data_IF_534242838670
#
_entry.id   IF_534242838670
#
_cell.length_a   1.000
_cell.length_b   1.000
_cell.length_c   1.000
_cell.angle_alpha   90.00
_cell.angle_beta   90.00
_cell.angle_gamma   90.00
#
_symmetry.space_group_name_H-M   'P 1'
#
loop_
_entity.id
_entity.type
_entity.pdbx_description
1 polymer ?
#
# COMPACT_ATOMS: atom_id res chain seq x y z
N UNK A 1 2.66 -5.18 31.56
CA UNK A 1 2.26 -4.04 30.85
C UNK A 1 3.68 -4.13 29.95
N UNK A 2 4.73 -4.19 29.59
CA UNK A 2 5.74 -4.17 28.57
C UNK A 2 5.21 -4.52 27.58
N UNK A 3 4.82 -5.48 26.73
CA UNK A 3 4.73 -6.21 25.59
C UNK A 3 3.26 -5.59 24.93
N UNK A 4 2.30 -4.65 25.92
CA UNK A 4 1.21 -3.85 25.12
C UNK A 4 2.07 -2.16 24.46
N UNK A 5 2.92 -2.02 25.41
CA UNK A 5 4.08 -0.71 24.99
C UNK A 5 4.67 -0.93 23.67
N UNK A 6 5.16 -1.90 23.37
CA UNK A 6 5.60 -2.66 22.39
C UNK A 6 5.08 -2.18 21.08
N UNK A 7 3.84 -3.13 21.04
CA UNK A 7 2.94 -3.37 20.04
C UNK A 7 2.61 -2.07 19.87
N UNK A 8 2.32 -1.21 20.43
CA UNK A 8 1.90 -0.16 20.08
C UNK A 8 2.70 0.86 19.61
N UNK A 9 4.00 0.89 20.03
CA UNK A 9 5.24 1.42 19.57
C UNK A 9 5.29 0.88 17.97
N UNK A 10 5.35 -0.65 17.42
CA UNK A 10 5.49 -1.57 16.84
C UNK A 10 4.68 -1.22 15.68
N UNK A 11 3.42 -0.68 15.88
CA UNK A 11 1.97 -0.34 15.01
C UNK A 11 2.64 1.08 14.86
N UNK A 12 3.30 2.08 15.64
CA UNK A 12 3.41 3.26 15.52
C UNK A 12 4.30 3.79 13.98
N UNK A 13 5.42 2.58 14.03
CA UNK A 13 6.26 2.88 13.61
C UNK A 13 5.69 1.77 11.68
N UNK A 14 5.16 1.21 11.86
CA UNK A 14 4.64 0.37 11.18
C UNK A 14 4.15 1.30 9.67
N UNK A 15 2.89 2.29 11.04
CA UNK A 15 2.02 2.88 9.87
C UNK A 15 2.99 4.24 9.36
N UNK A 16 4.25 4.61 10.20
CA UNK A 16 5.54 5.91 9.26
C UNK A 16 5.68 5.13 8.49
N UNK A 17 6.42 3.73 8.35
CA UNK A 17 7.06 3.05 7.56
C UNK A 17 6.64 2.93 5.83
N UNK A 18 5.89 2.19 6.35
CA UNK A 18 4.55 2.01 5.19
C UNK A 18 3.91 2.90 4.10
N UNK A 19 4.08 4.01 5.07
CA UNK A 19 3.46 5.68 4.43
C UNK A 19 4.54 6.14 3.73
N UNK A 20 5.92 6.15 4.42
CA UNK A 20 7.17 6.65 3.49
C UNK A 20 7.28 5.75 2.02
N UNK A 21 7.38 3.99 2.41
CA UNK A 21 7.42 3.31 1.12
C UNK A 21 6.22 3.68 0.20
N UNK A 22 4.97 3.76 0.53
CA UNK A 22 3.96 4.11 -0.33
C UNK A 22 4.13 5.27 -1.30
N UNK A 23 4.73 6.25 -0.41
CA UNK A 23 5.12 7.55 -1.41
C UNK A 23 6.67 7.74 -2.13
N UNK A 24 7.50 6.70 -1.83
CA UNK A 24 8.68 6.46 -2.45
C UNK A 24 8.35 5.82 -3.80
N UNK A 25 7.54 4.39 -3.52
CA UNK A 25 7.03 3.75 -4.54
C UNK A 25 5.93 4.49 -5.60
N UNK A 26 5.38 5.42 -5.21
CA UNK A 26 4.51 6.16 -6.46
C UNK A 26 5.43 7.64 -7.19
N UNK A 27 6.31 7.79 -6.06
CA UNK A 27 7.23 8.85 -6.91
C UNK A 27 7.90 8.29 -8.08
N UNK A 28 8.25 7.05 -7.90
CA UNK A 28 9.23 6.15 -8.32
C UNK A 28 8.57 5.50 -9.67
N UNK A 29 7.57 5.23 -9.49
CA UNK A 29 6.14 5.21 -10.74
C UNK A 29 5.87 5.94 -11.48
N UNK A 30 5.70 7.22 -11.42
CA UNK A 30 5.46 8.75 -11.83
C UNK A 30 6.34 8.98 -12.68
N UNK A 31 8.16 8.80 -12.52
CA UNK A 31 9.37 9.34 -13.18
C UNK A 31 9.23 8.44 -13.67
N UNK A 32 9.22 6.63 -13.84
CA UNK A 32 9.45 5.85 -14.44
C UNK A 32 8.33 5.97 -15.94
N UNK A 33 6.81 6.40 -15.77
CA UNK A 33 6.53 6.87 -16.51
C UNK A 33 6.82 7.93 -17.06
N UNK A 34 7.07 8.62 -17.37
CA UNK A 34 7.40 9.63 -17.51
C UNK A 34 8.60 9.81 -18.27
N UNK A 35 9.76 9.11 -17.78
CA UNK A 35 10.74 9.04 -18.42
C UNK A 35 10.58 7.67 -19.63
N UNK A 36 9.86 6.75 -19.23
CA UNK A 36 9.71 5.87 -20.20
C UNK A 36 8.83 6.37 -21.52
N UNK A 37 8.37 7.47 -21.23
CA UNK A 37 7.42 7.97 -22.50
C UNK A 37 8.82 8.70 -23.16
N UNK A 38 9.10 9.48 -22.81
CA UNK A 38 10.40 10.72 -23.50
C UNK A 38 11.45 9.48 -23.95
N UNK A 39 12.08 8.82 -23.70
CA UNK A 39 12.19 7.92 -23.96
C UNK A 39 12.02 6.78 -24.92
N UNK A 40 10.77 6.77 -25.25
CA UNK A 40 10.05 6.17 -25.93
C UNK A 40 10.12 4.29 -25.60
N UNK A 41 10.59 4.21 -24.17
CA UNK A 41 10.72 2.50 -23.61
C UNK A 41 9.47 2.19 -22.92
N UNK A 42 9.08 1.27 -23.79
CA UNK A 42 8.14 0.44 -23.71
C UNK A 42 8.44 -0.61 -21.96
N UNK A 43 9.79 -0.49 -21.38
CA UNK A 43 10.25 -1.64 -20.76
C UNK A 43 9.79 -0.52 -19.38
N UNK A 44 10.30 0.54 -19.46
CA UNK A 44 10.38 1.43 -18.14
C UNK A 44 9.20 1.92 -17.82
N UNK A 45 8.49 2.35 -19.22
CA UNK A 45 6.87 2.87 -19.01
C UNK A 45 6.21 1.52 -18.22
N UNK A 46 6.53 0.33 -18.44
CA UNK A 46 5.62 -0.74 -18.06
C UNK A 46 6.06 -1.24 -16.46
N UNK A 47 7.08 -0.71 -16.38
CA UNK A 47 7.48 -0.61 -15.04
C UNK A 47 7.02 0.15 -13.70
N UNK A 48 6.89 1.08 -14.16
CA UNK A 48 6.03 2.39 -13.79
C UNK A 48 3.96 2.39 -13.55
N UNK A 49 4.00 1.54 -14.72
CA UNK A 49 2.58 0.80 -14.48
C UNK A 49 2.26 -0.36 -13.60
N UNK A 50 3.01 -0.99 -13.30
CA UNK A 50 3.81 -2.13 -12.39
C UNK A 50 3.33 -1.56 -10.83
N UNK A 51 4.40 -0.96 -10.70
CA UNK A 51 4.51 0.26 -9.30
C UNK A 51 3.42 0.74 -9.07
N UNK A 52 1.96 0.79 -9.60
CA UNK A 52 0.63 1.41 -9.60
C UNK A 52 -0.31 -0.18 -8.30
N UNK A 53 0.11 -1.15 -8.83
CA UNK A 53 -0.15 -2.67 -7.91
C UNK A 53 0.55 -2.23 -6.72
N UNK A 54 1.84 -2.34 -6.47
CA UNK A 54 2.38 -2.14 -5.67
C UNK A 54 2.28 -1.07 -4.98
N UNK A 55 1.86 0.45 -5.02
CA UNK A 55 1.28 1.46 -4.50
C UNK A 55 -0.68 1.21 -3.96
N UNK A 56 -0.96 0.79 -4.60
CA UNK A 56 -2.15 0.25 -4.11
C UNK A 56 -2.16 -0.90 -2.90
N UNK A 57 -1.55 -1.54 -3.11
CA UNK A 57 -1.18 -2.80 -1.90
C UNK A 57 -0.91 -1.89 -0.93
N UNK A 58 0.25 -1.13 -1.10
CA UNK A 58 0.68 -0.56 0.50
C UNK A 58 -0.17 0.15 0.85
N UNK A 59 -0.64 1.15 0.21
CA UNK A 59 -1.82 2.17 0.57
C UNK A 59 -3.02 1.09 1.87
N UNK A 60 -3.34 0.25 1.17
CA UNK A 60 -4.65 -0.78 1.33
C UNK A 60 -4.01 -0.86 3.32
N UNK A 61 -2.55 -1.90 3.25
CA UNK A 61 -1.92 -2.29 3.95
C UNK A 61 -1.70 -0.57 5.08
N UNK A 62 -1.52 0.09 4.91
CA UNK A 62 -1.07 1.54 5.34
C UNK A 62 -2.28 1.96 6.03
N UNK A 63 -3.78 1.69 5.17
CA UNK A 63 -4.92 2.27 6.26
C UNK A 63 -5.06 1.13 7.34
N UNK A 64 -5.04 -0.41 6.83
CA UNK A 64 -4.97 -1.22 7.93
C UNK A 64 -4.49 -0.81 9.21
N UNK A 65 -2.92 -0.53 8.84
CA UNK A 65 -2.27 -0.40 10.26
C UNK A 65 -2.70 0.85 11.30
N UNK A 66 -2.99 1.79 10.51
CA UNK A 66 -3.94 3.42 10.93
C UNK A 66 -5.03 2.95 11.77
N UNK A 67 -5.76 2.26 11.30
CA UNK A 67 -7.15 1.64 11.60
C UNK A 67 -7.12 0.83 13.11
N UNK A 68 -5.82 -0.51 12.92
CA UNK A 68 -5.57 -0.98 13.94
C UNK A 68 -5.42 0.35 15.33
N UNK A 69 -4.74 0.96 14.73
CA UNK A 69 -4.04 2.28 15.45
C UNK A 69 -5.60 2.57 16.07
N UNK A 70 -6.18 3.08 15.50
CA UNK A 70 -7.20 3.74 16.35
C UNK A 70 -8.83 3.58 16.64
N UNK A 71 -8.62 2.15 16.41
CA UNK A 71 -9.68 1.61 17.72
C UNK A 71 -9.72 0.05 17.87
N UNK A 72 -9.49 -0.23 18.87
CA UNK A 72 -9.28 -1.18 19.01
C UNK A 72 -10.36 -2.49 19.36
N UNK A 73 -11.92 -2.18 18.20
CA UNK A 73 -13.15 -2.98 17.92
C UNK A 73 -13.48 -2.49 16.54
N UNK A 74 -13.11 -2.58 15.55
CA UNK A 74 -13.26 -2.96 13.89
C UNK A 74 -14.49 -3.99 13.94
N UNK A 75 -15.68 -3.29 13.32
CA UNK A 75 -16.73 -4.24 12.82
C UNK A 75 -16.46 -5.00 11.47
N UNK A 76 -17.08 -6.11 11.39
CA UNK A 76 -17.33 -6.72 10.52
C UNK A 76 -17.40 -6.18 9.10
N UNK A 77 -17.98 -5.37 8.91
CA UNK A 77 -18.49 -4.43 7.90
C UNK A 77 -17.08 -4.26 7.04
N UNK A 78 -16.45 -3.41 8.06
CA UNK A 78 -15.13 -2.95 7.73
C UNK A 78 -14.23 -4.00 7.12
N UNK A 79 -14.18 -5.38 7.52
CA UNK A 79 -12.86 -6.23 7.29
C UNK A 79 -13.06 -6.94 6.06
N UNK A 80 -14.71 -7.33 5.66
CA UNK A 80 -15.29 -7.39 4.56
C UNK A 80 -15.50 -6.32 2.94
N UNK A 81 -15.30 -5.19 3.15
CA UNK A 81 -14.81 -4.26 2.48
C UNK A 81 -13.39 -4.53 2.09
N UNK A 82 -12.39 -4.63 3.13
CA UNK A 82 -11.13 -4.45 3.53
C UNK A 82 -10.81 -5.78 2.05
N UNK A 83 -10.97 -6.75 2.74
CA UNK A 83 -11.12 -8.31 1.99
C UNK A 83 -11.47 -7.93 0.43
N UNK A 84 -12.73 -7.54 -0.14
CA UNK A 84 -13.52 -7.50 -1.41
C UNK A 84 -12.36 -6.74 -1.84
N UNK A 85 -11.50 -5.63 -1.72
CA UNK A 85 -10.91 -4.91 -1.83
C UNK A 85 -9.62 -5.26 -2.66
N UNK A 86 -8.47 -5.85 -1.56
CA UNK A 86 -7.48 -7.44 -1.69
C UNK A 86 -8.07 -8.03 -2.76
N UNK A 87 -9.12 -8.50 -2.44
CA UNK A 87 -9.24 -9.79 -3.65
C UNK A 87 -9.76 -9.01 -5.14
N UNK A 88 -9.84 -7.87 -4.99
CA UNK A 88 -10.25 -7.27 -6.07
C UNK A 88 -9.09 -7.33 -7.42
N UNK A 89 -7.85 -6.20 -6.49
CA UNK A 89 -6.70 -6.32 -6.89
C UNK A 89 -5.86 -7.70 -7.09
N UNK A 90 -6.18 -8.58 -6.48
CA UNK A 90 -5.49 -10.05 -6.62
C UNK A 90 -5.98 -10.35 -8.43
N UNK A 91 -7.51 -9.98 -8.36
CA UNK A 91 -8.23 -10.79 -9.52
C UNK A 91 -7.72 -9.65 -10.52
N UNK A 92 -7.33 -8.68 -10.53
CA UNK A 92 -6.86 -7.80 -11.49
C UNK A 92 -5.37 -7.62 -11.90
N UNK A 93 -4.77 -8.54 -10.97
CA UNK A 93 -3.26 -9.39 -10.85
C UNK A 93 -3.31 -10.08 -12.08
N UNK A 94 -4.37 -11.25 -11.96
CA UNK A 94 -3.93 -12.67 -12.24
C UNK A 94 -4.73 -12.74 -13.63
N UNK A 95 -4.84 -11.54 -14.50
CA UNK A 95 -5.52 -11.47 -16.31
C UNK A 95 -4.11 -10.76 -16.93
#
# INVERSE_FOLDING_TARGET
MTQDATRVAALGQGVVLEGVTVGYNALEGIIAIAAGLAAGSVALTGFGIDSVIEVTSGVVLWWRLRAERRSSKLGPAVEARAARWAGALLLALAV
#
